data_IF_760258316224
#
_entry.id   IF_760258316224
#
_cell.length_a   1.000
_cell.length_b   1.000
_cell.length_c   1.000
_cell.angle_alpha   90.00
_cell.angle_beta   90.00
_cell.angle_gamma   90.00
#
_symmetry.space_group_name_H-M   'P 1'
#
loop_
_entity.id
_entity.type
_entity.pdbx_description
1 polymer ?
#
# COMPACT_ATOMS: atom_id res chain seq x y z
N UNK A 1 20.69 -18.63 3.70
CA UNK A 1 21.58 -17.95 3.83
C UNK A 1 21.39 -16.67 3.79
N UNK A 2 21.85 -15.67 5.26
CA UNK A 2 21.52 -14.35 5.41
C UNK A 2 22.78 -12.98 4.59
N UNK A 3 22.29 -12.61 3.99
CA UNK A 3 23.26 -11.44 3.01
C UNK A 3 22.86 -10.01 4.23
N UNK A 4 23.80 -9.81 4.80
CA UNK A 4 24.06 -8.29 5.09
C UNK A 4 24.86 -7.53 4.49
N UNK A 5 24.36 -6.63 4.09
CA UNK A 5 25.05 -5.64 3.40
C UNK A 5 25.72 -5.38 4.00
N UNK A 6 27.25 -5.67 3.81
CA UNK A 6 28.33 -5.38 4.56
C UNK A 6 29.28 -4.20 3.50
N UNK A 7 29.86 -3.27 5.16
CA UNK A 7 30.66 -2.08 4.65
C UNK A 7 31.37 -2.31 3.32
N UNK A 8 31.32 -1.77 2.48
CA UNK A 8 32.40 -1.33 1.36
C UNK A 8 32.57 0.53 1.59
N UNK A 9 33.60 1.24 2.02
CA UNK A 9 33.66 2.64 1.70
C UNK A 9 34.52 2.92 0.58
N UNK A 10 33.41 2.48 -0.51
CA UNK A 10 34.17 3.23 -1.91
C UNK A 10 33.96 4.52 -1.90
N UNK A 11 34.79 5.48 -1.36
CA UNK A 11 35.02 6.59 -1.43
C UNK A 11 35.57 7.01 -3.04
N UNK A 12 34.34 7.84 -3.52
CA UNK A 12 34.57 8.26 -4.73
C UNK A 12 34.98 9.66 -4.36
N UNK A 13 36.15 9.97 -4.69
CA UNK A 13 36.42 11.58 -4.60
C UNK A 13 36.20 12.06 -5.41
N UNK A 14 35.12 12.96 -5.37
CA UNK A 14 34.38 14.63 -5.40
C UNK A 14 35.67 15.19 -4.82
N UNK A 15 36.56 15.91 -5.33
CA UNK A 15 37.17 17.35 -5.15
C UNK A 15 35.75 18.17 -4.57
N UNK A 16 35.67 18.29 -3.10
CA UNK A 16 35.76 19.39 -2.26
C UNK A 16 35.00 19.38 -1.36
N UNK A 17 35.13 19.66 -0.25
CA UNK A 17 35.75 19.54 1.37
C UNK A 17 33.39 19.01 1.45
N UNK A 18 33.07 17.97 1.62
CA UNK A 18 32.73 17.43 2.89
C UNK A 18 32.66 16.40 3.14
N UNK A 19 32.82 15.45 4.18
CA UNK A 19 33.20 14.07 4.46
C UNK A 19 31.56 13.58 5.31
N UNK A 20 30.46 13.44 4.35
CA UNK A 20 29.41 12.58 5.06
C UNK A 20 29.16 11.11 4.16
N UNK A 21 29.48 10.42 5.58
CA UNK A 21 28.89 9.18 5.37
C UNK A 21 27.53 8.88 5.35
N UNK A 22 27.09 8.83 3.63
CA UNK A 22 25.58 7.89 3.50
C UNK A 22 25.68 6.97 3.18
N UNK A 23 24.68 5.56 3.92
CA UNK A 23 23.93 5.05 3.53
C UNK A 23 24.48 3.58 3.51
N UNK A 24 24.15 2.82 4.03
CA UNK A 24 24.10 0.97 4.45
C UNK A 24 23.53 0.79 3.61
N UNK A 25 24.11 0.05 2.27
CA UNK A 25 23.06 -0.37 1.10
C UNK A 25 23.64 -1.50 -0.12
N UNK A 26 23.17 -2.43 -1.02
CA UNK A 26 23.57 -2.94 -1.89
C UNK A 26 22.91 -2.04 -2.92
N UNK A 27 23.90 -1.61 -3.99
CA UNK A 27 24.07 -1.01 -5.25
C UNK A 27 24.81 -1.94 -5.95
N UNK A 28 23.77 -2.71 -7.03
CA UNK A 28 24.35 -3.07 -8.50
C UNK A 28 23.95 -2.30 -9.59
N UNK A 29 24.79 -2.21 -10.30
CA UNK A 29 24.72 -0.37 -11.30
C UNK A 29 25.27 -1.15 -12.57
N UNK A 30 25.30 -0.42 -13.65
CA UNK A 30 25.69 -0.73 -15.07
C UNK A 30 26.21 -1.85 -15.40
N UNK A 31 25.75 -3.32 -15.34
CA UNK A 31 25.93 -4.08 -15.66
C UNK A 31 25.28 -4.48 -16.82
N UNK A 32 25.43 -4.32 -18.07
CA UNK A 32 25.21 -4.72 -19.34
C UNK A 32 24.69 -5.93 -19.99
N UNK A 33 25.71 -7.19 -19.04
CA UNK A 33 25.33 -8.29 -19.26
C UNK A 33 24.70 -9.42 -18.42
N UNK A 34 24.61 -8.48 -16.99
CA UNK A 34 24.18 -9.38 -16.09
C UNK A 34 22.27 -9.78 -16.36
N UNK A 35 21.79 -10.41 -16.70
CA UNK A 35 20.32 -10.99 -16.96
C UNK A 35 19.43 -11.42 -15.80
N UNK A 36 20.10 -11.83 -14.82
CA UNK A 36 19.57 -12.05 -13.46
C UNK A 36 20.68 -11.85 -12.28
N UNK A 37 20.25 -11.33 -10.94
CA UNK A 37 21.15 -11.54 -9.72
C UNK A 37 21.37 -12.99 -8.76
N UNK A 38 20.75 -13.77 -9.42
CA UNK A 38 20.58 -15.16 -9.08
C UNK A 38 21.27 -15.38 -7.58
N UNK A 39 20.58 -15.18 -6.80
CA UNK A 39 20.44 -15.17 -5.49
C UNK A 39 19.89 -16.11 -4.73
N UNK A 40 19.59 -17.28 -5.49
CA UNK A 40 18.86 -18.54 -5.14
C UNK A 40 18.71 -19.25 -3.75
N UNK A 41 19.50 -18.70 -3.36
CA UNK A 41 19.64 -19.66 -1.31
C UNK A 41 19.54 -18.20 -0.46
N UNK A 42 19.22 -16.84 -0.89
CA UNK A 42 18.56 -15.46 -0.12
C UNK A 42 17.74 -16.01 0.83
N UNK A 43 17.69 -15.51 1.87
CA UNK A 43 16.53 -15.23 3.14
C UNK A 43 16.13 -13.95 3.41
N UNK A 44 17.34 -13.42 3.62
CA UNK A 44 16.95 -12.42 4.50
C UNK A 44 17.83 -10.89 3.92
N UNK A 45 17.25 -9.71 3.39
CA UNK A 45 17.77 -9.00 3.16
C UNK A 45 17.93 -7.66 4.43
N UNK A 46 19.20 -8.12 5.00
CA UNK A 46 19.46 -6.57 5.75
C UNK A 46 19.78 -5.35 5.41
N UNK A 47 19.35 -4.50 5.12
CA UNK A 47 19.37 -3.43 4.45
C UNK A 47 18.63 -2.36 4.22
N UNK A 48 19.44 -0.74 4.35
CA UNK A 48 18.60 0.09 4.70
C UNK A 48 18.39 0.51 2.94
N UNK A 49 18.96 0.19 2.28
CA UNK A 49 18.57 0.48 0.88
C UNK A 49 19.27 -0.65 -0.21
N UNK A 50 18.31 -1.06 -0.98
CA UNK A 50 18.84 -1.64 -2.08
C UNK A 50 18.46 -1.57 -3.64
N UNK A 51 19.49 -1.30 -4.37
CA UNK A 51 19.53 -0.38 -5.20
C UNK A 51 20.06 -1.28 -6.27
N UNK A 52 19.36 -1.39 -7.64
CA UNK A 52 19.67 -2.39 -8.79
C UNK A 52 19.20 -1.52 -10.08
N UNK A 53 20.24 -0.42 -10.51
CA UNK A 53 20.08 0.64 -11.46
C UNK A 53 20.69 0.58 -12.64
N UNK A 54 20.35 0.90 -13.94
CA UNK A 54 21.28 0.88 -15.03
C UNK A 54 21.82 -0.79 -15.47
N UNK A 55 21.08 -1.76 -15.19
CA UNK A 55 21.17 -2.88 -15.51
C UNK A 55 20.06 -3.23 -16.91
N UNK A 56 20.68 -2.95 -18.15
CA UNK A 56 19.60 -2.80 -19.07
C UNK A 56 19.44 -4.22 -19.88
N UNK A 57 19.73 -5.64 -19.08
CA UNK A 57 19.73 -7.03 -19.75
C UNK A 57 19.11 -7.91 -18.47
N UNK A 58 18.82 -6.95 -17.33
CA UNK A 58 18.29 -7.64 -16.32
C UNK A 58 17.03 -8.07 -16.41
N UNK A 59 16.54 -9.28 -16.58
CA UNK A 59 15.35 -9.88 -17.28
C UNK A 59 14.38 -10.02 -15.62
N UNK A 60 15.49 -10.40 -14.57
CA UNK A 60 14.54 -11.20 -13.49
C UNK A 60 15.44 -11.23 -11.86
N UNK A 61 14.52 -10.98 -10.72
CA UNK A 61 16.06 -11.04 -9.51
C UNK A 61 16.73 -12.33 -9.15
N UNK A 62 15.30 -13.28 -9.32
CA UNK A 62 16.02 -14.68 -9.00
C UNK A 62 15.99 -14.72 -7.43
N UNK A 63 14.96 -14.19 -7.09
CA UNK A 63 15.17 -14.30 -5.30
C UNK A 63 14.28 -15.59 -4.66
N UNK A 64 14.12 -16.64 -4.93
CA UNK A 64 12.86 -17.72 -4.68
C UNK A 64 13.23 -17.96 -3.51
N UNK A 65 13.97 -17.96 -2.15
CA UNK A 65 13.44 -18.03 -1.00
C UNK A 65 13.54 -16.87 -0.21
N UNK A 66 13.55 -15.60 -1.10
CA UNK A 66 13.31 -14.28 0.29
C UNK A 66 12.30 -14.37 0.69
N UNK A 67 12.37 -14.20 2.44
CA UNK A 67 11.31 -14.43 3.34
C UNK A 67 11.27 -12.74 3.81
N UNK A 68 12.29 -11.92 4.11
CA UNK A 68 11.84 -10.68 4.49
C UNK A 68 13.03 -9.61 4.07
N UNK A 69 12.94 -8.67 3.60
CA UNK A 69 13.87 -7.64 4.24
C UNK A 69 13.87 -6.33 5.53
N UNK A 70 14.45 -6.41 6.39
CA UNK A 70 14.48 -5.77 7.41
C UNK A 70 15.82 -4.91 7.41
N UNK A 71 15.51 -3.98 8.10
CA UNK A 71 16.58 -2.53 9.28
C UNK A 71 16.45 -2.57 10.17
N UNK A 72 17.48 -2.74 11.23
CA UNK A 72 17.54 -2.42 12.65
C UNK A 72 17.52 -1.11 12.85
N UNK A 73 17.47 0.07 12.54
CA UNK A 73 17.28 1.10 13.29
C UNK A 73 16.06 2.16 11.85
N UNK A 74 15.71 2.50 12.77
CA UNK A 74 14.24 3.58 12.46
C UNK A 74 14.52 4.51 11.15
N UNK A 75 15.44 3.94 10.67
CA UNK A 75 15.66 5.04 9.06
C UNK A 75 14.92 3.76 8.15
N UNK A 76 14.50 4.82 7.07
CA UNK A 76 13.79 4.60 5.89
C UNK A 76 14.28 3.54 5.33
N UNK A 77 13.63 2.73 4.50
CA UNK A 77 13.84 1.62 3.84
C UNK A 77 13.50 2.09 2.21
N UNK A 78 14.95 1.89 1.64
CA UNK A 78 14.79 1.91 -0.17
C UNK A 78 15.01 1.22 -0.64
N UNK A 79 13.95 0.71 -1.53
CA UNK A 79 14.01 -0.81 -3.01
C UNK A 79 14.14 0.31 -4.15
N UNK A 80 15.37 0.16 -4.80
CA UNK A 80 14.77 1.02 -6.52
C UNK A 80 15.60 -0.12 -7.41
N UNK A 81 14.71 -0.55 -8.34
CA UNK A 81 14.40 -1.02 -9.20
C UNK A 81 14.68 -0.98 -10.36
N UNK A 82 15.46 -0.02 -11.47
CA UNK A 82 15.25 0.78 -12.50
C UNK A 82 15.73 0.83 -13.51
N UNK A 83 15.35 1.12 -14.38
CA UNK A 83 16.51 0.97 -15.93
C UNK A 83 17.17 -0.69 -16.44
N UNK A 84 15.68 -1.42 -16.05
CA UNK A 84 16.50 -2.59 -16.51
C UNK A 84 16.00 -3.15 -18.09
N UNK A 85 16.05 -4.50 -17.98
CA UNK A 85 15.26 -5.17 -19.72
C UNK A 85 13.89 -4.52 -19.49
N UNK A 86 13.49 -4.10 -20.84
CA UNK A 86 12.12 -3.96 -20.92
C UNK A 86 11.41 -5.13 -21.10
N UNK A 87 11.94 -6.69 -20.70
CA UNK A 87 11.49 -7.74 -20.46
C UNK A 87 11.11 -8.28 -18.98
N UNK A 88 12.11 -7.23 -18.36
CA UNK A 88 12.19 -7.33 -17.17
C UNK A 88 10.75 -7.80 -16.40
N UNK A 89 10.74 -8.83 -15.62
CA UNK A 89 9.33 -9.46 -14.65
C UNK A 89 10.31 -9.25 -13.24
N UNK A 90 8.74 -8.98 -12.45
CA UNK A 90 9.24 -9.10 -10.87
C UNK A 90 8.53 -10.36 -10.00
N UNK A 91 9.79 -11.15 -9.52
CA UNK A 91 9.38 -12.45 -8.70
C UNK A 91 7.99 -12.01 -7.85
N UNK A 92 7.13 -13.00 -8.17
CA UNK A 92 5.86 -12.51 -7.10
C UNK A 92 6.56 -12.57 -5.30
N UNK A 93 7.27 -13.94 -4.97
CA UNK A 93 8.10 -13.13 -4.06
C UNK A 93 8.72 -11.87 -3.10
N UNK A 94 9.39 -11.94 -4.36
CA UNK A 94 10.42 -10.45 -4.04
C UNK A 94 8.86 -9.32 -3.81
N UNK A 95 8.48 -9.51 -4.74
CA UNK A 95 7.46 -8.65 -4.78
C UNK A 95 6.19 -8.21 -3.61
N UNK A 96 5.74 -9.41 -2.87
CA UNK A 96 5.16 -9.43 -1.70
C UNK A 96 6.11 -9.36 -0.27
N UNK A 97 7.58 -9.34 -0.78
CA UNK A 97 7.99 -9.09 0.35
C UNK A 97 8.47 -7.46 0.15
N UNK A 98 8.81 -6.95 -0.65
CA UNK A 98 8.74 -5.80 -1.31
C UNK A 98 7.88 -4.77 -0.34
N UNK A 99 6.71 -5.36 -0.61
CA UNK A 99 5.57 -4.78 -0.25
C UNK A 99 5.07 -4.89 1.63
N UNK A 100 5.78 -5.96 1.99
CA UNK A 100 5.96 -5.64 3.54
C UNK A 100 6.74 -5.00 4.17
N UNK A 101 7.90 -4.19 3.50
CA UNK A 101 8.48 -3.07 3.85
C UNK A 101 7.90 -2.26 5.22
N UNK A 102 8.64 -1.95 6.52
CA UNK A 102 7.75 -1.50 7.47
C UNK A 102 8.10 0.07 6.60
N UNK A 103 6.78 1.21 7.14
CA UNK A 103 6.95 2.38 7.18
C UNK A 103 8.09 2.91 8.16
N UNK A 104 8.51 4.13 7.84
CA UNK A 104 9.06 4.92 6.45
C UNK A 104 9.27 3.82 5.13
N UNK A 105 9.13 3.83 3.89
CA UNK A 105 10.16 3.66 3.02
C UNK A 105 10.00 3.53 1.69
N UNK A 106 10.46 3.39 0.83
CA UNK A 106 10.51 4.29 -0.69
C UNK A 106 10.50 3.10 -1.68
N UNK A 107 9.59 2.78 -2.02
CA UNK A 107 9.80 1.17 -2.65
C UNK A 107 9.66 2.17 -4.86
N UNK A 108 10.43 1.62 -5.38
CA UNK A 108 10.08 2.33 -6.76
C UNK A 108 10.77 1.45 -7.93
N UNK A 109 10.00 0.38 -8.10
CA UNK A 109 10.19 -0.78 -9.40
C UNK A 109 9.69 -0.70 -10.65
N UNK A 110 10.64 -0.29 -11.90
CA UNK A 110 10.15 -0.91 -13.16
C UNK A 110 10.15 -1.86 -13.26
N UNK A 111 8.79 -2.58 -13.48
CA UNK A 111 8.11 -3.40 -13.40
C UNK A 111 6.82 -3.66 -13.97
N UNK A 112 6.40 -4.09 -15.32
CA UNK A 112 5.25 -4.25 -16.26
C UNK A 112 4.39 -5.61 -15.83
N UNK A 113 5.03 -6.28 -15.15
CA UNK A 113 4.52 -7.90 -15.30
C UNK A 113 5.35 -8.71 -14.37
N UNK A 114 4.64 -9.49 -13.79
CA UNK A 114 5.26 -10.84 -12.77
C UNK A 114 5.45 -11.90 -13.36
N UNK A 115 6.76 -12.40 -13.30
CA UNK A 115 7.75 -13.54 -13.54
C UNK A 115 7.02 -14.33 -13.45
N UNK A 116 6.59 -15.36 -14.04
CA UNK A 116 5.38 -16.36 -14.15
C UNK A 116 6.03 -17.71 -12.69
N UNK A 117 5.10 -18.13 -11.69
CA UNK A 117 5.83 -18.70 -10.66
C UNK A 117 5.50 -20.08 -10.68
N UNK A 118 6.25 -20.65 -10.14
CA UNK A 118 6.09 -22.20 -10.26
C UNK A 118 4.49 -22.83 -9.22
N UNK A 119 3.02 -22.84 -10.26
CA UNK A 119 2.35 -23.08 -9.30
C UNK A 119 2.70 -24.53 -8.28
N UNK A 120 1.79 -23.94 -6.89
CA UNK A 120 1.62 -25.51 -6.58
C UNK A 120 -0.23 -25.08 -5.97
N UNK A 121 -0.45 -26.60 -4.73
CA UNK A 121 -1.51 -26.57 -4.40
C UNK A 121 -2.10 -24.88 -3.41
N UNK A 122 -0.93 -23.73 -3.65
CA UNK A 122 -1.26 -22.49 -2.62
C UNK A 122 -1.27 -21.20 -3.48
N UNK A 123 -0.46 -21.78 -4.25
CA UNK A 123 -0.46 -21.00 -5.51
C UNK A 123 -1.46 -20.82 -7.11
N UNK A 124 -2.28 -20.21 -6.84
CA UNK A 124 -3.28 -20.70 -8.16
C UNK A 124 -3.68 -19.41 -9.05
N UNK A 125 -3.48 -20.00 -9.99
CA UNK A 125 -4.11 -18.98 -11.48
C UNK A 125 -5.50 -18.42 -11.53
N UNK A 126 -6.18 -18.66 -10.51
CA UNK A 126 -7.61 -18.82 -9.91
C UNK A 126 -8.38 -18.89 -8.66
N UNK A 127 -8.75 -18.20 -8.48
CA UNK A 127 -9.48 -18.49 -7.14
C UNK A 127 -10.42 -19.78 -6.68
N UNK A 128 -9.81 -20.88 -6.10
CA UNK A 128 -10.16 -22.31 -6.00
C UNK A 128 -9.77 -22.69 -4.31
N UNK A 129 -10.62 -23.88 -3.80
CA UNK A 129 -10.83 -24.15 -2.62
C UNK A 129 -9.10 -24.86 -2.58
N UNK A 130 -9.13 -23.92 -1.06
CA UNK A 130 -7.18 -24.03 -0.89
C UNK A 130 -6.24 -23.48 -1.37
N UNK A 131 -6.23 -22.61 -2.13
CA UNK A 131 -5.92 -21.23 -2.64
C UNK A 131 -5.33 -20.29 -1.17
N UNK A 132 -3.89 -19.82 -1.41
CA UNK A 132 -3.43 -18.89 -0.40
C UNK A 132 -3.14 -17.67 -1.42
N UNK A 133 -2.61 -17.86 -2.35
CA UNK A 133 -1.67 -17.22 -3.02
C UNK A 133 -2.74 -17.04 -4.43
N UNK A 134 -3.04 -15.65 -5.30
CA UNK A 134 -3.81 -16.07 -6.34
C UNK A 134 -2.25 -14.94 -7.20
N UNK A 135 -2.19 -15.86 -8.47
CA UNK A 135 -1.51 -15.51 -9.49
C UNK A 135 -2.03 -14.47 -11.07
N UNK A 136 -2.70 -13.59 -11.06
CA UNK A 136 -3.35 -12.93 -11.89
C UNK A 136 -4.68 -12.29 -11.15
N UNK A 137 -5.27 -11.40 -12.06
CA UNK A 137 -6.56 -10.80 -11.71
C UNK A 137 -7.49 -11.94 -10.88
N UNK A 138 -8.58 -11.02 -10.08
CA UNK A 138 -9.18 -11.98 -9.64
C UNK A 138 -10.37 -10.72 -9.71
N UNK A 139 -11.62 -11.42 -10.69
CA UNK A 139 -12.94 -11.12 -11.23
C UNK A 139 -14.02 -11.67 -10.57
N UNK A 140 -15.44 -10.82 -9.35
CA UNK A 140 -16.08 -11.51 -8.21
C UNK A 140 -16.93 -11.17 -8.83
N UNK A 141 -18.23 -11.62 -9.72
CA UNK A 141 -19.49 -11.28 -10.52
C UNK A 141 -20.72 -11.71 -9.30
N UNK A 142 -21.89 -11.70 -9.80
CA UNK A 142 -23.06 -12.11 -9.35
C UNK A 142 -23.33 -13.97 -9.76
N UNK A 143 -23.32 -14.47 -8.50
CA UNK A 143 -23.32 -15.86 -7.98
C UNK A 143 -21.43 -16.44 -7.80
N UNK A 144 -20.68 -15.63 -7.75
CA UNK A 144 -19.31 -16.29 -7.42
C UNK A 144 -19.48 -16.79 -5.91
N UNK A 145 -19.01 -17.60 -5.48
CA UNK A 145 -18.74 -18.43 -4.53
C UNK A 145 -17.95 -17.54 -3.38
N UNK A 146 -18.00 -16.88 -2.64
CA UNK A 146 -17.19 -16.23 -1.58
C UNK A 146 -16.06 -17.06 -0.90
N UNK A 147 -16.86 -18.18 -0.96
CA UNK A 147 -16.01 -19.46 0.18
C UNK A 147 -14.38 -19.59 -0.23
N UNK A 148 -14.20 -19.57 -1.85
CA UNK A 148 -13.32 -19.89 -1.86
C UNK A 148 -12.15 -18.65 -1.71
N UNK A 149 -12.46 -17.39 -1.51
CA UNK A 149 -11.75 -16.22 -1.23
C UNK A 149 -11.41 -16.08 0.31
N UNK A 150 -11.79 -16.89 1.25
CA UNK A 150 -11.42 -16.74 2.97
C UNK A 150 -10.26 -17.20 3.04
N UNK A 151 -9.66 -17.62 2.45
CA UNK A 151 -7.97 -18.23 2.68
C UNK A 151 -7.11 -17.59 1.68
N UNK A 152 -7.29 -16.85 0.74
CA UNK A 152 -6.69 -16.08 -0.18
C UNK A 152 -5.83 -15.30 0.98
N UNK A 153 -4.55 -14.70 1.10
CA UNK A 153 -3.71 -14.03 1.61
C UNK A 153 -3.44 -12.38 0.60
N UNK A 154 -3.12 -13.17 -0.65
CA UNK A 154 -2.30 -12.51 -1.66
C UNK A 154 -2.87 -12.42 -2.67
N UNK A 155 -3.13 -11.30 -3.77
CA UNK A 155 -3.75 -11.02 -5.14
C UNK A 155 -2.38 -10.46 -5.89
N UNK A 156 -1.90 -11.35 -6.79
CA UNK A 156 -0.79 -10.68 -7.97
C UNK A 156 -1.27 -10.58 -8.78
N UNK A 157 -2.08 -9.09 -9.43
CA UNK A 157 -3.34 -8.50 -10.06
C UNK A 157 -4.07 -7.37 -9.44
N UNK A 158 -5.37 -7.25 -10.22
CA UNK A 158 -6.13 -6.71 -10.07
C UNK A 158 -7.36 -7.21 -8.96
N UNK A 159 -8.01 -6.36 -8.26
CA UNK A 159 -9.36 -7.04 -7.63
C UNK A 159 -10.53 -6.21 -7.99
N UNK A 160 -11.17 -6.91 -8.80
CA UNK A 160 -12.41 -6.32 -9.63
C UNK A 160 -13.90 -7.08 -8.80
N UNK A 161 -14.55 -6.11 -8.12
CA UNK A 161 -15.92 -6.67 -7.68
C UNK A 161 -17.48 -6.21 -8.22
N UNK A 162 -18.10 -6.63 -9.11
CA UNK A 162 -18.75 -6.45 -9.72
C UNK A 162 -20.48 -6.94 -9.88
N UNK A 163 -21.20 -6.14 -9.43
CA UNK A 163 -22.30 -6.40 -9.63
C UNK A 163 -23.01 -7.50 -8.73
N UNK A 164 -22.49 -7.59 -7.66
CA UNK A 164 -22.48 -8.64 -6.52
C UNK A 164 -23.83 -8.65 -5.58
N UNK A 165 -24.14 -9.57 -5.06
CA UNK A 165 -24.78 -8.86 -3.77
C UNK A 165 -24.87 -9.34 -2.60
N UNK A 166 -23.27 -9.32 -2.15
CA UNK A 166 -22.39 -9.41 -1.20
C UNK A 166 -23.08 -7.99 -0.18
N UNK A 167 -22.96 -7.84 0.95
CA UNK A 167 -23.50 -6.72 1.66
C UNK A 167 -22.55 -6.00 2.58
N UNK A 168 -21.19 -6.61 2.70
CA UNK A 168 -20.02 -6.39 3.15
C UNK A 168 -18.73 -7.18 2.41
N UNK A 169 -17.10 -7.01 2.45
CA UNK A 169 -16.02 -7.50 2.15
C UNK A 169 -15.74 -9.04 3.28
N UNK A 170 -16.40 -9.16 4.18
CA UNK A 170 -16.25 -10.09 5.00
C UNK A 170 -15.42 -11.79 4.37
N UNK A 171 -16.05 -12.06 3.38
CA UNK A 171 -15.89 -13.10 2.22
C UNK A 171 -13.83 -13.33 2.30
N UNK A 172 -13.27 -11.51 2.31
CA UNK A 172 -12.01 -11.75 2.39
C UNK A 172 -11.18 -11.96 3.76
N UNK A 173 -11.51 -12.76 4.57
CA UNK A 173 -11.44 -12.94 5.76
C UNK A 173 -9.41 -13.29 6.40
N UNK A 174 -8.66 -13.58 4.71
CA UNK A 174 -7.49 -13.79 5.14
C UNK A 174 -6.48 -12.74 4.03
N UNK A 175 -7.34 -11.51 3.34
CA UNK A 175 -6.62 -11.03 2.18
C UNK A 175 -5.54 -10.16 3.09
N UNK A 176 -4.56 -10.14 2.97
CA UNK A 176 -3.67 -9.31 3.29
C UNK A 176 -3.35 -8.61 2.41
N UNK A 177 -2.41 -8.51 0.79
CA UNK A 177 -2.01 -7.71 0.05
C UNK A 177 -2.67 -8.03 -0.91
N UNK A 178 -3.08 -6.47 -1.79
CA UNK A 178 -3.13 -6.61 -3.54
C UNK A 178 -2.00 -6.03 -3.78
N UNK A 179 -1.58 -6.72 -4.84
CA UNK A 179 -0.38 -5.63 -5.40
C UNK A 179 -0.39 -6.57 -6.73
N UNK A 180 -0.90 -4.88 -8.16
CA UNK A 180 -0.90 -5.02 -9.34
C UNK A 180 0.42 -4.15 -10.09
N UNK A 181 0.85 -4.53 -10.89
CA UNK A 181 2.16 -3.76 -11.91
C UNK A 181 1.17 -3.00 -12.98
N UNK A 182 -0.12 -3.61 -13.18
CA UNK A 182 -0.63 -2.45 -13.91
C UNK A 182 -0.57 -1.11 -13.98
N UNK A 183 -0.47 -0.32 -14.43
CA UNK A 183 -0.43 1.18 -14.76
C UNK A 183 -1.86 1.73 -15.10
N UNK A 184 -2.79 0.53 -15.48
CA UNK A 184 -3.30 1.10 -16.21
C UNK A 184 -5.32 1.50 -15.43
N UNK A 185 -5.19 0.25 -15.17
CA UNK A 185 -6.37 -0.61 -14.72
C UNK A 185 -6.17 0.17 -12.76
N UNK A 186 -7.46 0.39 -12.06
CA UNK A 186 -7.33 0.20 -10.71
C UNK A 186 -6.91 -1.17 -10.46
N UNK A 187 -6.10 -1.28 -9.13
CA UNK A 187 -5.32 -2.04 -8.28
C UNK A 187 -7.02 -3.12 -7.97
N UNK A 188 -8.13 -1.83 -7.05
CA UNK A 188 -9.31 -2.56 -6.71
C UNK A 188 -10.32 -1.62 -7.06
N UNK A 189 -11.30 -2.42 -7.64
CA UNK A 189 -12.41 -1.83 -7.99
C UNK A 189 -13.67 -2.35 -7.76
N UNK A 190 -14.44 -1.56 -7.08
CA UNK A 190 -15.80 -2.41 -5.99
C UNK A 190 -16.70 -1.54 -7.25
N UNK A 191 -17.59 -1.73 -7.71
CA UNK A 191 -18.89 -1.63 -8.81
C UNK A 191 -20.34 -2.02 -8.83
N UNK A 192 -21.19 -1.17 -8.76
CA UNK A 192 -22.73 -1.85 -8.52
C UNK A 192 -23.41 -3.14 -7.61
N UNK A 193 -22.37 -2.49 -6.83
CA UNK A 193 -22.97 -4.02 -5.60
C UNK A 193 -24.00 -3.12 -4.43
N UNK A 194 -25.05 -3.27 -5.17
CA UNK A 194 -26.26 -2.27 -4.64
C UNK A 194 -26.62 -2.49 -2.81
N UNK A 195 -26.14 -3.58 -2.34
CA UNK A 195 -26.02 -4.28 -1.34
C UNK A 195 -25.34 -4.37 -0.26
N UNK A 196 -23.79 -3.81 -0.99
CA UNK A 196 -22.58 -3.53 -0.26
C UNK A 196 -22.33 -2.02 1.14
N UNK A 197 -23.12 -2.29 1.88
CA UNK A 197 -23.10 -1.30 2.87
C UNK A 197 -21.84 -0.96 4.05
N UNK A 198 -20.52 -1.65 3.50
CA UNK A 198 -19.24 -1.91 4.53
C UNK A 198 -18.42 -2.24 3.28
N UNK A 199 -17.21 -1.39 3.07
CA UNK A 199 -16.14 -1.73 2.38
C UNK A 199 -15.01 -1.53 3.10
N UNK A 200 -14.96 -2.27 4.32
CA UNK A 200 -14.00 -2.69 5.31
C UNK A 200 -13.62 -3.81 4.91
N UNK A 201 -12.01 -4.02 4.95
CA UNK A 201 -11.16 -5.70 4.31
C UNK A 201 -11.26 -6.14 6.07
N UNK A 202 -11.29 -7.31 6.46
CA UNK A 202 -10.47 -7.55 7.77
C UNK A 202 -9.49 -7.67 7.89
N UNK A 203 -8.72 -8.05 7.13
CA UNK A 203 -6.83 -8.07 7.63
C UNK A 203 -6.05 -7.34 6.60
N UNK A 204 -6.53 -6.39 5.80
CA UNK A 204 -5.86 -5.85 4.54
C UNK A 204 -5.18 -4.73 5.08
N UNK A 205 -4.14 -5.01 4.76
CA UNK A 205 -2.38 -4.12 5.44
C UNK A 205 -2.19 -3.39 4.34
N UNK A 206 -2.09 -3.77 3.36
CA UNK A 206 -1.51 -3.29 2.08
C UNK A 206 -1.89 -3.38 0.84
N UNK A 207 -1.93 -2.26 -0.40
CA UNK A 207 -2.74 -2.36 -1.46
C UNK A 207 -1.48 -1.64 -2.00
N UNK A 208 -0.61 -2.72 -3.32
CA UNK A 208 0.77 -1.84 -3.86
C UNK A 208 -0.05 -2.01 -5.52
N UNK A 209 -0.37 -0.25 -5.72
CA UNK A 209 -0.66 0.29 -7.32
C UNK A 209 0.35 0.82 -8.21
N UNK A 210 0.38 0.65 -9.34
CA UNK A 210 1.31 1.38 -10.13
C UNK A 210 0.33 1.85 -11.05
N UNK A 211 -1.16 1.87 -10.73
CA UNK A 211 -2.31 3.07 -12.03
C UNK A 211 -1.30 4.31 -11.42
N UNK A 212 -1.28 5.10 -12.35
CA UNK A 212 -1.14 6.75 -12.53
C UNK A 212 -2.64 7.67 -12.98
N UNK A 213 -3.41 6.51 -12.90
CA UNK A 213 -5.03 7.46 -13.06
C UNK A 213 -6.07 7.17 -11.96
N UNK A 214 -6.47 6.15 -11.09
CA UNK A 214 -7.05 5.70 -10.35
C UNK A 214 -6.39 4.42 -9.61
N UNK A 215 -6.48 4.25 -8.06
CA UNK A 215 -5.98 3.40 -7.77
C UNK A 215 -6.88 2.79 -7.08
N UNK A 216 -7.95 3.15 -5.88
CA UNK A 216 -9.09 2.42 -5.74
C UNK A 216 -9.98 3.08 -5.97
N UNK A 217 -10.70 2.59 -6.56
CA UNK A 217 -12.34 2.87 -7.07
C UNK A 217 -13.94 2.12 -6.19
N UNK A 218 -14.38 3.00 -5.34
CA UNK A 218 -16.11 2.01 -5.45
C UNK A 218 -17.18 3.00 -6.27
N UNK A 219 -17.67 2.32 -7.04
CA UNK A 219 -18.65 3.31 -7.89
C UNK A 219 -19.92 2.28 -8.42
N UNK A 220 -20.83 3.45 -8.10
CA UNK A 220 -22.76 2.81 -8.30
C UNK A 220 -22.64 1.99 -7.25
N UNK A 221 -22.16 1.49 -6.09
CA UNK A 221 -22.29 0.84 -4.73
C UNK A 221 -23.57 1.43 -3.96
N UNK A 222 -23.84 0.93 -2.75
CA UNK A 222 -25.04 1.53 -2.17
C UNK A 222 -24.21 2.92 -1.55
N UNK A 223 -25.17 4.20 -1.39
CA UNK A 223 -25.32 4.95 -1.31
C UNK A 223 -24.74 5.86 0.44
N UNK A 224 -24.99 4.49 1.06
CA UNK A 224 -24.83 4.22 2.32
C UNK A 224 -22.67 4.57 2.58
N UNK A 225 -22.37 4.52 1.20
CA UNK A 225 -20.63 4.28 1.49
C UNK A 225 -20.20 5.54 1.59
N UNK A 226 -20.76 6.61 1.27
CA UNK A 226 -20.68 7.55 0.82
C UNK A 226 -21.10 8.34 2.43
N UNK A 227 -21.32 7.82 3.40
CA UNK A 227 -21.69 8.29 4.89
C UNK A 227 -20.43 7.66 5.38
N UNK A 228 -19.42 6.55 4.80
CA UNK A 228 -18.39 5.63 5.74
C UNK A 228 -17.21 6.14 5.30
N UNK A 229 -16.72 7.55 5.56
CA UNK A 229 -15.23 8.02 5.79
C UNK A 229 -14.44 7.24 6.18
N UNK A 230 -14.72 6.33 7.26
CA UNK A 230 -13.51 5.23 8.22
C UNK A 230 -13.17 4.62 7.18
N UNK A 231 -14.46 3.16 6.59
CA UNK A 231 -13.89 2.58 5.13
C UNK A 231 -12.99 3.03 4.40
N UNK A 232 -13.42 4.28 3.54
CA UNK A 232 -12.08 4.91 2.76
C UNK A 232 -11.04 5.19 3.07
N UNK A 233 -11.09 5.87 4.32
CA UNK A 233 -9.52 6.58 4.92
C UNK A 233 -9.05 5.12 4.80
N UNK A 234 -9.33 3.98 5.88
CA UNK A 234 -8.51 2.80 5.78
C UNK A 234 -8.06 2.24 5.05
N UNK A 235 -8.81 2.34 3.82
CA UNK A 235 -8.37 1.86 2.17
C UNK A 235 -6.87 3.33 1.86
N UNK A 236 -6.97 4.34 2.48
CA UNK A 236 -5.85 5.40 1.70
C UNK A 236 -4.67 5.15 2.44
N UNK A 237 -4.79 4.28 4.27
CA UNK A 237 -3.51 3.80 4.18
C UNK A 237 -3.07 2.38 4.11
N UNK A 238 -4.21 1.61 3.63
CA UNK A 238 -3.56 0.48 3.02
C UNK A 238 -3.04 0.73 1.73
N UNK A 239 -3.13 2.14 0.64
CA UNK A 239 -3.07 2.27 -0.52
C UNK A 239 -1.56 3.05 -0.27
N UNK A 240 -0.60 1.93 -0.72
CA UNK A 240 0.95 2.17 -1.28
C UNK A 240 0.81 2.73 -2.81
N UNK A 241 0.97 4.30 -3.03
CA UNK A 241 0.79 4.82 -4.55
C UNK A 241 1.97 5.36 -4.89
N UNK A 242 2.42 5.40 -5.77
CA UNK A 242 3.87 6.16 -6.09
C UNK A 242 3.31 7.78 -6.43
N UNK A 243 1.92 7.78 -6.82
CA UNK A 243 1.19 8.86 -7.44
C UNK A 243 0.15 9.19 -5.84
N UNK A 244 -0.19 10.89 -6.08
CA UNK A 244 -1.06 11.63 -4.76
C UNK A 244 -2.35 10.90 -5.26
N UNK A 245 -2.32 9.94 -5.54
CA UNK A 245 -3.97 9.13 -5.70
C UNK A 245 -4.24 8.43 -4.60
N UNK A 246 -5.28 9.13 -4.08
CA UNK A 246 -6.39 8.06 -2.63
C UNK A 246 -7.31 7.30 -3.49
N UNK A 247 -7.97 6.32 -2.67
CA UNK A 247 -9.21 5.69 -3.02
C UNK A 247 -10.85 6.93 -3.47
N UNK A 248 -11.69 6.46 -4.03
CA UNK A 248 -12.67 7.53 -4.43
C UNK A 248 -13.78 6.48 -4.58
N UNK A 249 -14.87 7.18 -3.73
CA UNK A 249 -16.13 7.05 -3.54
C UNK A 249 -17.33 7.68 -4.67
N UNK A 250 -17.69 6.74 -5.42
CA UNK A 250 -18.79 7.99 -6.42
C UNK A 250 -17.82 9.24 -7.12
N UNK A 251 -16.21 8.80 -7.48
CA UNK A 251 -15.77 10.17 -7.59
C UNK A 251 -15.03 11.32 -6.51
N UNK A 252 -16.20 10.85 -5.06
CA UNK A 252 -15.61 11.78 -4.26
C UNK A 252 -14.04 10.82 -3.41
N UNK A 253 -13.29 11.66 -2.99
CA UNK A 253 -12.50 11.56 -2.03
C UNK A 253 -12.60 11.06 -0.38
N UNK A 254 -11.92 11.03 0.12
CA UNK A 254 -12.45 10.50 1.71
C UNK A 254 -12.26 11.92 1.94
N UNK A 255 -11.61 12.60 2.45
CA UNK A 255 -11.49 14.02 2.98
C UNK A 255 -12.99 14.28 2.66
N UNK A 256 -13.39 15.13 1.10
CA UNK A 256 -14.79 15.06 0.72
C UNK A 256 -16.10 14.60 1.55
N UNK A 257 -15.81 13.36 1.56
CA UNK A 257 -16.68 12.09 2.56
C UNK A 257 -16.76 12.57 3.70
N UNK A 258 -15.56 12.60 4.61
CA UNK A 258 -15.29 13.04 5.76
C UNK A 258 -16.15 14.42 6.39
N UNK A 259 -15.41 15.57 5.42
CA UNK A 259 -16.05 16.75 5.46
C UNK A 259 -17.88 16.83 4.95
N UNK A 260 -18.29 16.17 4.59
CA UNK A 260 -19.51 15.85 4.38
C UNK A 260 -20.29 14.95 5.69
N UNK A 261 -20.13 14.27 6.15
CA UNK A 261 -20.30 13.42 6.97
C UNK A 261 -20.33 14.26 8.82
N UNK A 262 -19.21 15.40 8.82
CA UNK A 262 -18.95 16.23 10.15
C UNK A 262 -19.82 17.19 9.61
N UNK A 263 -20.37 17.82 8.27
CA UNK A 263 -21.11 18.84 8.41
C UNK A 263 -22.48 18.11 8.22
N UNK A 264 -23.27 17.22 7.96
CA UNK A 264 -24.84 16.40 8.46
C UNK A 264 -24.82 16.71 9.68
N UNK A 265 -23.50 16.32 10.88
CA UNK A 265 -23.83 15.90 12.53
C UNK A 265 -24.26 17.24 13.18
N UNK A 266 -23.22 18.39 12.63
CA UNK A 266 -23.31 19.83 12.88
C UNK A 266 -25.29 20.56 12.42
N UNK A 267 -25.71 19.80 12.03
CA UNK A 267 -26.82 20.42 11.60
C UNK A 267 -28.34 19.68 12.81
N UNK A 268 -27.90 19.18 13.69
CA UNK A 268 -28.64 18.62 14.32
C UNK A 268 -28.23 18.95 15.61
N UNK A 269 -29.56 20.31 16.33
CA UNK A 269 -29.61 21.66 17.07
C UNK A 269 -28.80 20.85 18.33
N UNK A 270 -28.36 21.81 19.47
CA UNK A 270 -28.05 21.28 20.27
C UNK A 270 -28.74 20.74 21.52
N UNK A 271 -29.33 19.78 21.72
CA UNK A 271 -29.73 19.34 22.89
C UNK A 271 -28.83 19.98 24.23
N UNK A 272 -29.15 21.03 25.20
CA UNK A 272 -28.82 21.51 26.10
C UNK A 272 -28.40 19.99 26.98
N UNK A 273 -27.80 19.67 26.88
CA UNK A 273 -26.82 18.61 28.63
C UNK A 273 -25.63 19.81 29.38
N UNK A 274 -26.24 20.54 30.22
CA UNK A 274 -26.16 20.95 31.13
C UNK A 274 -25.02 19.75 32.30
N UNK A 275 -23.77 20.14 32.14
CA UNK A 275 -22.74 19.49 32.69
C UNK A 275 -21.52 20.37 33.01
N UNK A 276 -21.25 21.16 33.91
CA UNK A 276 -20.01 21.83 34.13
C UNK A 276 -18.97 20.95 34.54
N UNK A 277 -18.10 20.96 33.71
CA UNK A 277 -16.52 21.36 34.80
C UNK A 277 -15.22 21.94 33.54
N UNK A 278 -14.60 22.59 34.60
CA UNK A 278 -13.51 23.39 33.89
C UNK A 278 -12.60 22.30 33.97
N UNK A 279 -11.44 22.11 32.72
CA UNK A 279 -10.34 21.87 32.70
C UNK A 279 -10.04 23.23 31.90
N UNK A 280 -9.28 24.26 32.23
CA UNK A 280 -8.19 25.12 31.67
C UNK A 280 -7.07 24.76 31.66
N UNK A 281 -6.57 25.25 30.33
CA UNK A 281 -5.06 25.06 29.77
C UNK A 281 -4.56 26.51 29.52
N UNK A 282 -3.99 27.41 30.29
CA UNK A 282 -3.43 28.28 29.01
C UNK A 282 -2.26 28.47 28.64
N UNK A 283 -2.58 28.97 27.47
CA UNK A 283 -0.97 29.63 26.81
C UNK A 283 -1.46 31.03 26.45
N UNK A 284 -0.19 31.66 26.99
CA UNK A 284 -0.47 33.22 26.48
C UNK A 284 0.82 33.30 25.48
N UNK A 285 0.21 33.43 24.18
CA UNK A 285 1.26 33.77 23.42
C UNK A 285 0.82 34.97 21.95
N UNK A 286 0.38 36.11 22.01
CA UNK A 286 -0.08 36.73 21.22
C UNK A 286 0.71 36.45 19.88
N UNK A 287 -0.03 36.02 18.53
CA UNK A 287 0.73 36.84 17.21
C UNK A 287 -0.30 37.06 16.26
N UNK A 288 -1.02 38.21 15.97
CA UNK A 288 -2.08 38.18 15.18
C UNK A 288 -1.32 38.07 13.45
N UNK A 289 -1.89 37.15 12.69
CA UNK A 289 -2.13 37.57 11.37
C UNK A 289 -3.06 36.26 10.48
N UNK A 290 -3.75 36.49 9.80
CA UNK A 290 -4.74 35.64 9.02
C UNK A 290 -4.01 34.09 9.02
N UNK A 291 -4.51 32.94 9.81
CA UNK A 291 -4.70 31.81 9.26
C UNK A 291 -5.54 31.12 10.00
N UNK A 292 -6.91 30.58 9.47
CA UNK A 292 -7.80 29.54 10.19
C UNK A 292 -8.14 28.49 9.42
N UNK A 293 -8.02 28.48 8.48
CA UNK A 293 -7.92 27.52 7.58
C UNK A 293 -6.24 26.64 7.53
N UNK A 294 -5.65 27.27 7.27
CA UNK A 294 -4.43 26.13 7.70
C UNK A 294 -4.08 25.56 9.54
N UNK A 295 -5.18 26.21 10.34
CA UNK A 295 -5.32 26.10 11.57
C UNK A 295 -6.17 24.61 12.13
N UNK A 296 -7.43 24.77 11.23
CA UNK A 296 -8.52 23.80 10.92
C UNK A 296 -7.76 22.39 10.32
N UNK A 297 -7.20 22.34 9.51
CA UNK A 297 -6.24 21.24 8.11
C UNK A 297 -4.77 20.92 9.44
N UNK A 298 -4.78 21.40 10.10
CA UNK A 298 -3.49 21.52 11.46
C UNK A 298 -4.40 20.31 12.41
N UNK A 299 -5.34 20.64 12.90
CA UNK A 299 -5.75 20.19 13.96
C UNK A 299 -6.63 18.73 13.76
N UNK A 300 -7.06 18.83 12.05
CA UNK A 300 -7.77 17.66 11.91
C UNK A 300 -6.93 16.75 11.41
N UNK A 301 -5.41 16.58 11.35
CA UNK A 301 -4.68 15.54 10.79
C UNK A 301 -4.14 15.20 12.44
N UNK A 302 -4.73 16.13 13.61
CA UNK A 302 -4.11 16.11 14.68
C UNK A 302 -4.90 14.82 15.40
N UNK A 303 -5.98 14.95 14.98
CA UNK A 303 -7.59 14.29 15.12
C UNK A 303 -7.20 12.62 14.47
N UNK A 304 -6.82 12.76 13.55
CA UNK A 304 -6.84 11.42 12.34
C UNK A 304 -5.27 10.57 13.01
N UNK A 305 -4.33 11.59 13.63
CA UNK A 305 -3.40 10.71 14.44
C UNK A 305 -3.76 10.25 15.81
N UNK A 306 -4.66 10.91 16.41
CA UNK A 306 -5.05 10.87 17.86
C UNK A 306 -6.01 9.11 17.62
N UNK A 307 -7.15 9.51 17.04
CA UNK A 307 -7.36 7.84 16.26
C UNK A 307 -6.88 7.06 15.64
N UNK A 308 -5.47 7.24 15.35
CA UNK A 308 -4.40 5.75 14.61
C UNK A 308 -3.61 5.50 15.88
N UNK A 309 -3.37 6.30 17.47
CA UNK A 309 -2.74 5.92 18.44
C UNK A 309 -3.84 4.98 18.78
N UNK A 310 -5.08 5.13 19.19
CA UNK A 310 -6.02 4.36 19.88
C UNK A 310 -6.08 3.42 19.19
N UNK A 311 -6.35 2.99 17.73
CA UNK A 311 -6.32 1.41 16.85
C UNK A 311 -5.04 0.55 17.39
N UNK A 312 -4.19 1.18 17.32
CA UNK A 312 -2.56 0.81 17.39
C UNK A 312 -1.85 0.35 18.72
N UNK A 313 -2.45 0.17 19.79
CA UNK A 313 -2.31 -0.59 21.20
C UNK A 313 -3.24 -1.54 21.77
#
# INVERSE_FOLDING_TARGET
MEYQCILYPHVIPLHSHDYRVRGYGTTISNNNKMIELGFANLQYLKCNSFLIVLNAKLERLDMPKLIKMMWYVEKDITVWILYSSPDFCLDAIAAKVFTKVRDPFYTDIDASTFCEPKFDEKMCKTPSAGCVEIFGNVEIGPGFDMGVMRNVEVIYGNLVIKNTTIVDLNGFESLQYIISLDNIDPVLLVEGNSQLVNATFPKLERIKSSSESEAIVFKGNNKQLLSDATSCILLYFALYSSSDIGPTFDGQSCMEILDATENATTTISPIIVSTTEKAVYSSTGNATLNDNKTRETANHFKMIFLLLVMYYE
#
